data_IF_199418217828
#
_entry.id   IF_199418217828
#
_cell.length_a   1.000
_cell.length_b   1.000
_cell.length_c   1.000
_cell.angle_alpha   90.00
_cell.angle_beta   90.00
_cell.angle_gamma   90.00
#
_symmetry.space_group_name_H-M   'P 1'
#
loop_
_entity.id
_entity.type
_entity.pdbx_description
1 polymer ?
#
# COMPACT_ATOMS: atom_id res chain seq x y z
N UNK A 1 5.33 22.21 -24.85
CA UNK A 1 4.23 21.74 -24.00
C UNK A 1 5.22 20.48 -23.39
N UNK A 2 5.45 20.66 -22.42
CA UNK A 2 7.06 19.35 -21.76
C UNK A 2 6.31 18.15 -21.80
N UNK A 3 6.45 17.31 -22.03
CA UNK A 3 5.99 16.21 -22.28
C UNK A 3 7.11 15.28 -21.25
N UNK A 4 6.54 15.59 -19.85
CA UNK A 4 7.61 14.98 -18.55
C UNK A 4 7.22 13.32 -18.92
N UNK A 5 7.91 12.50 -19.26
CA UNK A 5 8.69 10.90 -19.19
C UNK A 5 8.33 11.09 -18.11
N UNK A 6 7.37 10.04 -17.50
CA UNK A 6 6.92 9.54 -16.37
C UNK A 6 7.37 8.19 -16.60
N UNK A 7 8.99 8.35 -15.74
CA UNK A 7 9.71 6.76 -15.19
C UNK A 7 8.58 6.55 -14.26
N UNK A 8 8.14 5.47 -14.88
CA UNK A 8 7.31 4.29 -13.31
C UNK A 8 8.28 4.23 -13.19
N UNK A 9 7.87 3.65 -11.47
CA UNK A 9 8.84 3.76 -10.60
C UNK A 9 8.82 2.09 -10.20
N UNK A 10 10.17 1.54 -10.48
CA UNK A 10 10.19 -0.01 -10.43
C UNK A 10 9.36 -0.70 -9.22
N UNK A 11 9.34 -2.06 -8.91
CA UNK A 11 9.45 -3.07 -7.82
C UNK A 11 10.25 -2.81 -6.88
N UNK A 12 11.50 -3.00 -7.30
CA UNK A 12 12.75 -3.06 -6.29
C UNK A 12 12.87 -2.13 -6.06
N UNK A 13 12.67 -0.51 -6.62
CA UNK A 13 12.98 0.79 -6.02
C UNK A 13 11.85 0.97 -4.83
N UNK A 14 10.72 0.61 -5.30
CA UNK A 14 9.63 0.72 -4.04
C UNK A 14 10.14 -0.09 -2.80
N UNK A 15 10.50 -1.60 -2.82
CA UNK A 15 10.98 -1.98 -2.08
C UNK A 15 12.14 -1.60 -1.21
N UNK A 16 13.00 -0.72 -1.26
CA UNK A 16 14.10 -0.07 -0.83
C UNK A 16 13.64 1.57 -0.08
N UNK A 17 12.63 1.62 -0.65
CA UNK A 17 12.04 2.41 0.71
C UNK A 17 11.84 2.60 2.14
N UNK A 18 11.57 3.41 2.77
CA UNK A 18 11.29 3.15 4.49
C UNK A 18 9.56 2.49 4.55
N UNK A 19 9.55 1.72 5.48
CA UNK A 19 8.27 1.67 5.56
C UNK A 19 7.48 2.73 6.28
N UNK A 20 6.07 2.57 6.21
CA UNK A 20 5.28 4.07 6.23
C UNK A 20 4.05 3.67 7.53
N UNK A 21 3.41 4.10 7.89
CA UNK A 21 2.41 4.29 8.68
C UNK A 21 0.96 4.73 8.05
N UNK A 22 0.08 4.45 7.94
CA UNK A 22 -0.30 3.38 7.24
C UNK A 22 0.47 2.77 6.02
N UNK A 23 1.15 1.99 6.08
CA UNK A 23 2.06 1.33 4.79
C UNK A 23 1.50 1.90 3.26
N UNK A 24 2.57 2.02 2.61
CA UNK A 24 2.64 1.98 1.11
C UNK A 24 2.11 1.09 0.39
N UNK A 25 1.40 1.27 -0.84
CA UNK A 25 1.12 -0.38 -1.63
C UNK A 25 2.10 0.70 -2.87
N UNK A 26 2.23 -1.05 -3.74
CA UNK A 26 2.96 -0.48 -5.07
C UNK A 26 1.67 -1.15 -6.19
N UNK A 27 1.05 0.00 -6.94
CA UNK A 27 0.15 -0.72 -7.68
C UNK A 27 0.36 0.07 -9.27
N UNK A 28 -0.17 -0.62 -10.38
CA UNK A 28 0.96 -0.15 -11.06
C UNK A 28 1.91 0.83 -11.75
N UNK A 29 3.00 1.23 -11.23
CA UNK A 29 3.81 1.37 -11.01
C UNK A 29 4.04 2.97 -10.37
N UNK A 30 2.98 2.88 -9.60
CA UNK A 30 2.37 4.23 -8.67
C UNK A 30 2.61 3.57 -6.98
N UNK A 31 3.08 4.34 -5.92
CA UNK A 31 2.93 4.07 -5.07
C UNK A 31 1.39 5.19 -4.17
N UNK A 32 1.21 4.07 -3.60
CA UNK A 32 -0.49 4.43 -2.96
C UNK A 32 -0.53 4.32 -1.34
N UNK A 33 -0.69 5.18 -0.79
CA UNK A 33 -0.77 4.80 0.54
C UNK A 33 -2.06 4.60 1.13
N UNK A 34 -2.00 3.69 1.91
CA UNK A 34 -3.27 3.02 2.91
C UNK A 34 -4.08 3.75 3.18
N UNK A 35 -5.21 3.81 3.51
CA UNK A 35 -6.08 4.78 4.27
C UNK A 35 -5.78 4.25 5.61
N UNK A 36 -6.05 5.03 6.84
CA UNK A 36 -6.07 4.76 8.17
C UNK A 36 -6.88 3.84 8.27
N UNK A 37 -6.52 3.15 9.20
CA UNK A 37 -7.36 1.29 9.95
C UNK A 37 -8.11 2.38 10.14
N UNK A 38 -9.33 1.80 10.33
CA UNK A 38 -10.71 2.10 11.17
C UNK A 38 -10.98 0.64 12.20
N UNK A 39 -11.88 0.80 13.10
CA UNK A 39 -11.78 0.09 14.23
C UNK A 39 -12.73 -1.26 13.80
N UNK A 40 -13.69 -1.15 13.48
CA UNK A 40 -14.70 -2.00 12.46
C UNK A 40 -13.87 -2.79 11.79
N UNK A 41 -12.81 -2.29 10.59
CA UNK A 41 -12.15 -3.30 10.02
C UNK A 41 -10.80 -3.73 10.57
N UNK A 42 -10.50 -3.73 11.51
CA UNK A 42 -9.97 -4.50 12.78
C UNK A 42 -10.49 -5.29 13.30
N UNK A 43 -11.95 -5.12 13.67
CA UNK A 43 -12.40 -6.56 14.16
C UNK A 43 -13.25 -7.45 13.19
N UNK A 44 -13.54 -7.01 11.91
CA UNK A 44 -13.78 -8.37 10.92
C UNK A 44 -12.52 -8.80 10.34
N UNK A 45 -11.63 -8.15 10.32
CA UNK A 45 -10.46 -8.90 9.96
C UNK A 45 -9.71 -9.89 11.35
N UNK A 46 -10.09 -9.56 12.55
CA UNK A 46 -9.45 -10.56 13.24
C UNK A 46 -10.01 -11.73 13.26
N UNK A 47 -11.88 -11.62 13.43
CA UNK A 47 -12.90 -12.33 13.55
C UNK A 47 -12.34 -13.53 12.22
N UNK A 48 -12.08 -12.99 10.91
CA UNK A 48 -11.97 -13.47 10.08
C UNK A 48 -10.90 -14.55 10.32
N UNK A 49 -9.51 -14.12 10.69
CA UNK A 49 -8.50 -14.81 10.62
C UNK A 49 -8.74 -15.60 11.93
N UNK A 50 -9.41 -15.86 13.08
CA UNK A 50 -9.79 -16.87 14.09
C UNK A 50 -10.23 -17.70 13.34
N UNK A 51 -11.44 -17.53 12.14
CA UNK A 51 -12.57 -18.68 11.87
C UNK A 51 -11.64 -19.51 11.28
N UNK A 52 -10.48 -18.49 9.77
CA UNK A 52 -9.84 -19.33 8.74
C UNK A 52 -8.80 -20.28 9.38
N UNK A 53 -8.08 -19.71 11.15
CA UNK A 53 -6.55 -20.48 11.26
C UNK A 53 -6.90 -21.74 11.97
#
# INVERSE_FOLDING_TARGET
MRQTVVTSLTLEEFLQLPETKPASEFINGKIVQKVMPQGEHSVIQGQLCEIIN
#
